data_IF_837886536773
#
_entry.id   IF_837886536773
#
_cell.length_a   1.000
_cell.length_b   1.000
_cell.length_c   1.000
_cell.angle_alpha   90.00
_cell.angle_beta   90.00
_cell.angle_gamma   90.00
#
_symmetry.space_group_name_H-M   'P 1'
#
loop_
_entity.id
_entity.type
_entity.pdbx_description
1 polymer ?
#
# COMPACT_ATOMS: atom_id res chain seq x y z
N UNK A 1 -23.33 -0.63 -7.36
CA UNK A 1 -23.42 -1.83 -6.27
C UNK A 1 -23.70 -1.18 -5.45
N UNK A 2 -23.34 0.00 -4.88
CA UNK A 2 -23.72 0.57 -3.87
C UNK A 2 -25.07 1.36 -3.59
N UNK A 3 -25.97 1.26 -4.47
CA UNK A 3 -27.33 1.52 -4.96
C UNK A 3 -28.28 0.27 -4.69
N UNK A 4 -27.83 -0.99 -4.98
CA UNK A 4 -28.23 -2.04 -5.06
C UNK A 4 -28.64 -2.34 -3.76
N UNK A 5 -27.60 -2.56 -2.94
CA UNK A 5 -27.36 -3.12 -1.40
C UNK A 5 -28.10 -2.66 -0.35
N UNK A 6 -27.93 -1.00 -1.07
CA UNK A 6 -28.85 -0.16 -0.05
C UNK A 6 -30.13 -0.23 -0.18
N UNK A 7 -30.51 -0.74 -1.61
CA UNK A 7 -32.16 -0.95 -1.73
C UNK A 7 -32.63 -2.03 -1.15
N UNK A 8 -31.65 -3.09 -1.22
CA UNK A 8 -31.70 -4.46 -0.53
C UNK A 8 -31.85 -4.84 0.96
N UNK A 9 -31.16 -3.93 1.64
CA UNK A 9 -31.24 -3.76 3.39
C UNK A 9 -32.25 -2.81 3.35
N UNK A 10 -33.11 -1.35 2.56
CA UNK A 10 -33.99 -0.87 2.59
C UNK A 10 -35.80 -1.83 2.76
N UNK A 11 -35.17 -2.85 1.97
CA UNK A 11 -36.46 -4.37 1.54
C UNK A 11 -36.72 -4.90 3.06
N UNK A 12 -35.27 -5.74 3.47
CA UNK A 12 -35.22 -6.73 4.66
C UNK A 12 -35.74 -5.70 5.77
N UNK A 13 -35.20 -4.81 5.89
CA UNK A 13 -35.32 -3.73 7.48
C UNK A 13 -37.00 -3.78 7.22
N UNK A 14 -37.87 -3.00 6.13
CA UNK A 14 -39.28 -2.85 6.70
C UNK A 14 -40.06 -4.35 6.36
N UNK A 15 -39.71 -5.11 5.50
CA UNK A 15 -39.99 -7.22 5.78
C UNK A 15 -39.88 -7.32 7.30
N UNK A 16 -38.75 -6.87 7.81
CA UNK A 16 -38.57 -7.29 9.34
C UNK A 16 -39.78 -6.80 10.13
N UNK A 17 -39.51 -5.30 10.27
CA UNK A 17 -40.66 -4.83 10.63
C UNK A 17 -42.40 -5.23 10.54
N UNK A 18 -42.32 -5.42 9.32
CA UNK A 18 -43.87 -5.58 8.54
C UNK A 18 -44.48 -7.17 9.54
N UNK A 19 -42.99 -8.41 9.27
CA UNK A 19 -43.35 -9.45 10.28
C UNK A 19 -43.23 -9.12 11.93
N UNK A 20 -42.79 -8.17 12.49
CA UNK A 20 -42.88 -8.19 14.01
C UNK A 20 -44.11 -7.18 14.28
N UNK A 21 -44.56 -6.94 13.15
CA UNK A 21 -46.03 -5.88 13.86
C UNK A 21 -47.02 -7.23 13.19
N UNK A 22 -46.98 -8.13 12.54
CA UNK A 22 -48.25 -8.85 12.08
C UNK A 22 -48.13 -9.87 13.27
N UNK A 23 -46.52 -10.03 13.63
CA UNK A 23 -46.83 -11.51 15.14
C UNK A 23 -47.45 -10.15 16.61
N UNK A 24 -47.24 -8.92 16.22
CA UNK A 24 -47.34 -8.75 18.00
C UNK A 24 -48.87 -8.29 17.79
N UNK A 25 -49.72 -8.29 16.46
CA UNK A 25 -51.22 -8.25 16.25
C UNK A 25 -51.85 -9.55 16.41
N UNK A 26 -51.39 -10.80 16.12
CA UNK A 26 -51.95 -11.85 16.15
C UNK A 26 -51.93 -12.16 17.27
N UNK A 27 -50.84 -11.45 17.99
CA UNK A 27 -50.71 -12.18 20.10
C UNK A 27 -52.08 -11.47 20.93
N UNK A 28 -51.84 -10.10 20.05
CA UNK A 28 -52.80 -9.62 21.01
C UNK A 28 -53.91 -9.96 20.32
N UNK A 29 -54.67 -10.69 19.22
CA UNK A 29 -55.90 -11.37 18.57
C UNK A 29 -55.86 -12.39 19.61
N UNK A 30 -54.99 -13.27 19.89
CA UNK A 30 -55.31 -14.76 20.33
C UNK A 30 -55.12 -14.20 21.81
N UNK A 31 -54.39 -13.29 22.56
CA UNK A 31 -55.12 -13.09 24.10
C UNK A 31 -56.38 -12.63 24.69
N UNK A 32 -56.59 -11.42 23.02
CA UNK A 32 -58.23 -11.36 23.21
C UNK A 32 -59.38 -11.99 23.10
N UNK A 33 -59.07 -12.95 22.40
CA UNK A 33 -59.75 -14.66 22.65
C UNK A 33 -59.75 -15.06 23.42
N UNK A 34 -58.88 -15.53 24.13
CA UNK A 34 -58.59 -16.06 25.21
C UNK A 34 -59.01 -15.78 26.48
N UNK A 35 -59.07 -14.57 26.49
CA UNK A 35 -60.08 -14.07 27.52
C UNK A 35 -61.16 -13.58 27.80
N UNK A 36 -61.94 -13.99 26.72
CA UNK A 36 -63.39 -13.34 26.53
C UNK A 36 -64.29 -14.92 26.49
N UNK A 37 -63.53 -15.99 27.16
CA UNK A 37 -64.17 -17.27 27.32
C UNK A 37 -64.80 -18.02 26.22
N UNK A 38 -64.44 -17.36 24.81
CA UNK A 38 -65.63 -18.29 23.66
C UNK A 38 -64.49 -19.59 23.86
N UNK A 39 -65.44 -20.36 24.33
CA UNK A 39 -65.61 -21.84 24.69
C UNK A 39 -66.09 -22.53 23.71
N UNK A 40 -65.19 -22.68 22.44
CA UNK A 40 -65.96 -23.21 21.28
C UNK A 40 -65.32 -22.16 19.95
N UNK A 41 -64.45 -21.35 20.10
CA UNK A 41 -63.83 -20.67 18.71
C UNK A 41 -62.56 -21.23 18.34
N UNK A 42 -62.43 -22.26 17.42
CA UNK A 42 -61.09 -22.94 16.58
C UNK A 42 -60.12 -21.63 16.54
N UNK A 43 -58.85 -21.09 17.36
CA UNK A 43 -58.26 -20.57 17.32
C UNK A 43 -56.28 -21.00 16.75
N UNK A 44 -56.96 -22.27 16.53
CA UNK A 44 -55.65 -23.19 16.10
C UNK A 44 -55.13 -22.58 14.96
N UNK A 45 -55.29 -22.02 13.53
CA UNK A 45 -55.21 -21.38 12.20
C UNK A 45 -54.33 -19.98 12.70
N UNK A 46 -54.87 -19.26 13.74
CA UNK A 46 -54.11 -18.09 14.12
C UNK A 46 -52.92 -19.05 15.04
N UNK A 47 -52.95 -19.68 15.98
CA UNK A 47 -51.68 -20.34 16.36
C UNK A 47 -50.71 -20.67 15.34
N UNK A 48 -50.97 -21.80 14.36
CA UNK A 48 -50.40 -21.88 13.58
C UNK A 48 -49.35 -20.94 12.81
N UNK A 49 -49.90 -19.91 12.30
CA UNK A 49 -49.93 -18.24 11.45
C UNK A 49 -48.92 -18.08 12.45
N UNK A 50 -48.88 -17.69 13.42
CA UNK A 50 -48.11 -17.27 14.75
C UNK A 50 -46.80 -18.00 14.94
N UNK A 51 -46.71 -19.61 15.14
CA UNK A 51 -45.47 -20.38 14.40
C UNK A 51 -44.86 -20.01 13.57
N UNK A 52 -45.73 -19.79 12.08
CA UNK A 52 -44.87 -20.23 11.06
C UNK A 52 -44.14 -18.40 10.71
N UNK A 53 -44.95 -17.21 11.70
CA UNK A 53 -44.00 -15.56 11.35
C UNK A 53 -42.79 -15.84 12.08
N UNK A 54 -43.49 -16.54 13.34
CA UNK A 54 -42.17 -16.38 14.26
C UNK A 54 -41.30 -17.42 13.97
N UNK A 55 -41.09 -18.23 13.03
CA UNK A 55 -40.32 -19.19 12.14
C UNK A 55 -39.21 -18.23 11.41
N UNK A 56 -39.90 -17.31 10.88
CA UNK A 56 -39.73 -16.88 9.76
C UNK A 56 -39.04 -15.61 9.88
N UNK A 57 -39.33 -14.92 11.39
CA UNK A 57 -38.51 -13.93 11.92
C UNK A 57 -37.06 -14.26 12.21
N UNK A 58 -37.50 -15.46 13.05
CA UNK A 58 -35.71 -16.20 13.80
C UNK A 58 -34.91 -16.75 12.44
N UNK A 59 -35.61 -16.98 10.85
CA UNK A 59 -34.38 -17.29 10.30
C UNK A 59 -33.62 -16.17 9.38
N UNK A 60 -34.50 -14.74 9.12
CA UNK A 60 -34.02 -13.37 8.61
C UNK A 60 -33.80 -12.85 9.96
N UNK A 61 -33.38 -13.35 11.42
CA UNK A 61 -32.86 -12.31 11.91
C UNK A 61 -31.21 -13.51 12.24
N UNK A 62 -31.29 -14.42 11.52
CA UNK A 62 -30.17 -15.57 11.53
C UNK A 62 -29.33 -14.71 10.30
N UNK A 63 -30.07 -14.90 9.16
CA UNK A 63 -28.99 -14.45 8.00
C UNK A 63 -28.95 -12.92 8.47
N UNK A 64 -29.00 -12.07 9.21
CA UNK A 64 -29.30 -10.78 9.30
C UNK A 64 -27.14 -10.80 10.33
N UNK A 65 -27.39 -11.73 11.56
CA UNK A 65 -26.09 -12.42 12.32
C UNK A 65 -24.84 -13.08 11.03
N UNK A 66 -25.16 -13.68 10.04
CA UNK A 66 -24.37 -14.03 9.53
C UNK A 66 -23.43 -13.22 8.44
N UNK A 67 -24.58 -12.35 7.60
CA UNK A 67 -24.35 -10.69 7.02
C UNK A 67 -23.47 -10.06 7.78
N UNK A 68 -23.67 -9.54 8.92
CA UNK A 68 -22.75 -9.02 10.33
C UNK A 68 -21.86 -9.34 10.47
N UNK A 69 -21.31 -10.50 10.28
CA UNK A 69 -20.42 -11.04 10.86
C UNK A 69 -19.13 -11.17 9.73
N UNK A 70 -19.75 -12.00 8.49
CA UNK A 70 -19.20 -11.89 7.14
C UNK A 70 -18.42 -9.98 6.77
N UNK A 71 -19.38 -9.11 7.05
CA UNK A 71 -18.67 -8.03 7.44
C UNK A 71 -17.87 -7.14 8.17
N UNK A 72 -18.10 -7.93 9.49
CA UNK A 72 -16.91 -7.28 10.89
C UNK A 72 -15.46 -8.56 10.24
N UNK A 73 -15.86 -9.51 9.72
CA UNK A 73 -14.43 -10.35 8.63
C UNK A 73 -13.78 -9.88 8.02
N UNK A 74 -14.41 -9.15 6.90
CA UNK A 74 -14.33 -8.43 5.36
C UNK A 74 -13.38 -6.83 5.86
N UNK A 75 -14.45 -6.49 6.84
CA UNK A 75 -13.40 -4.91 7.58
C UNK A 75 -11.97 -5.77 8.06
N UNK A 76 -11.83 -7.14 9.51
CA UNK A 76 -10.54 -7.10 9.80
C UNK A 76 -9.79 -7.26 9.02
N UNK A 77 -9.80 -8.19 7.81
CA UNK A 77 -8.83 -8.50 6.68
C UNK A 77 -8.61 -7.06 6.07
N UNK A 78 -9.48 -6.29 5.74
CA UNK A 78 -8.89 -4.91 5.03
C UNK A 78 -8.40 -3.88 6.48
N UNK A 79 -8.26 -4.10 7.38
CA UNK A 79 -7.36 -3.66 8.33
C UNK A 79 -5.89 -3.98 8.34
N UNK A 80 -6.29 -5.29 8.06
CA UNK A 80 -4.60 -6.14 7.99
C UNK A 80 -4.15 -5.45 6.73
N UNK A 81 -4.76 -5.64 5.65
CA UNK A 81 -4.07 -5.28 4.40
C UNK A 81 -3.59 -3.58 4.24
N UNK A 82 -4.14 -2.43 5.43
CA UNK A 82 -3.79 -1.32 5.30
C UNK A 82 -2.68 -1.18 6.23
N UNK A 83 -2.46 -2.00 7.33
CA UNK A 83 -0.95 -1.99 7.80
C UNK A 83 -0.12 -3.15 7.31
N UNK A 84 -0.37 -3.89 7.10
CA UNK A 84 0.64 -4.39 5.91
C UNK A 84 1.49 -3.16 4.85
N UNK A 85 0.37 -2.62 4.21
CA UNK A 85 1.09 -1.63 2.93
C UNK A 85 1.18 -0.76 4.39
N UNK A 86 1.18 -0.01 5.49
CA UNK A 86 1.91 0.40 6.13
C UNK A 86 3.22 0.75 6.38
N UNK A 87 3.15 -0.18 6.31
CA UNK A 87 4.70 -1.21 7.07
C UNK A 87 5.31 -1.59 5.72
N UNK A 88 5.31 -1.59 4.32
CA UNK A 88 6.01 -1.71 3.32
C UNK A 88 7.03 -0.49 3.42
N UNK A 89 8.01 -0.74 2.94
CA UNK A 89 8.93 0.72 2.56
C UNK A 89 10.23 -0.06 1.07
N UNK A 90 9.94 1.21 0.55
CA UNK A 90 10.79 1.05 -0.86
C UNK A 90 11.78 0.59 -0.56
N UNK A 91 12.31 -0.55 -1.51
CA UNK A 91 14.01 -1.43 -1.57
C UNK A 91 14.07 -0.76 -2.95
N UNK A 92 15.40 0.02 -2.71
CA UNK A 92 16.09 0.52 -4.02
C UNK A 92 16.58 -0.86 -4.86
N UNK A 93 16.00 -0.72 -6.38
CA UNK A 93 16.79 -1.70 -7.24
C UNK A 93 18.45 -0.96 -7.81
N UNK A 94 18.35 -0.22 -7.08
CA UNK A 94 19.97 0.41 -7.57
C UNK A 94 21.39 0.79 -6.63
N UNK A 95 20.94 -0.06 -5.43
CA UNK A 95 21.53 0.22 -3.83
C UNK A 95 23.18 -0.63 -4.17
N UNK A 96 23.10 -1.61 -5.53
CA UNK A 96 24.72 -2.15 -5.71
C UNK A 96 25.26 -1.21 -7.09
N UNK A 97 24.75 -1.02 -7.79
CA UNK A 97 24.85 -0.26 -9.24
C UNK A 97 25.29 1.20 -8.38
N UNK A 98 24.57 1.93 -7.67
CA UNK A 98 25.43 3.16 -7.44
C UNK A 98 26.70 3.08 -6.22
N UNK A 99 26.68 2.29 -5.01
CA UNK A 99 27.73 1.70 -4.63
C UNK A 99 28.66 1.38 -5.50
N UNK A 100 28.66 0.35 -6.47
CA UNK A 100 29.97 0.40 -7.86
C UNK A 100 30.24 1.81 -8.18
N UNK A 101 29.49 2.15 -8.82
CA UNK A 101 30.12 3.74 -9.75
C UNK A 101 30.30 4.51 -8.59
N UNK A 102 29.98 4.69 -7.48
CA UNK A 102 30.47 5.97 -6.23
C UNK A 102 32.13 5.28 -6.19
N UNK A 103 32.42 3.97 -5.73
CA UNK A 103 33.68 3.44 -5.49
C UNK A 103 34.66 3.78 -7.34
N UNK A 104 33.78 3.70 -8.23
CA UNK A 104 34.67 3.63 -9.26
C UNK A 104 34.93 5.64 -9.40
N UNK A 105 33.99 5.99 -8.88
CA UNK A 105 34.22 7.91 -9.25
C UNK A 105 35.49 8.62 -8.01
N UNK A 106 35.41 7.90 -6.62
CA UNK A 106 36.78 7.69 -6.29
C UNK A 106 38.13 7.14 -5.90
N UNK A 107 38.06 6.11 -6.77
CA UNK A 107 38.92 5.54 -7.41
C UNK A 107 39.58 6.35 -8.75
N UNK A 108 38.93 6.85 -9.77
CA UNK A 108 39.20 8.17 -11.09
C UNK A 108 39.82 9.22 -10.15
N UNK A 109 38.59 9.56 -9.21
CA UNK A 109 39.14 10.63 -8.32
C UNK A 109 40.76 10.80 -7.58
N UNK A 110 40.60 9.63 -7.21
CA UNK A 110 42.46 9.74 -6.59
C UNK A 110 43.41 9.64 -7.23
N UNK A 111 43.28 8.75 -8.59
CA UNK A 111 44.26 8.75 -9.45
C UNK A 111 44.41 10.07 -10.00
N UNK A 112 43.48 10.78 -10.67
CA UNK A 112 43.47 12.27 -11.23
C UNK A 112 44.24 12.87 -10.10
N UNK A 113 44.40 13.01 -8.71
CA UNK A 113 45.14 13.44 -8.06
C UNK A 113 46.51 13.13 -7.93
N UNK A 114 46.71 12.28 -8.12
CA UNK A 114 48.08 11.63 -8.10
C UNK A 114 48.52 11.89 -9.07
N UNK A 115 47.67 11.68 -10.12
CA UNK A 115 48.89 12.27 -11.54
C UNK A 115 49.23 13.47 -11.86
N UNK A 116 47.62 14.65 -11.51
CA UNK A 116 48.35 16.04 -11.42
C UNK A 116 49.51 16.26 -10.57
N UNK A 117 49.26 15.97 -9.06
CA UNK A 117 50.93 16.00 -8.42
C UNK A 117 52.02 15.69 -9.22
N UNK A 118 52.14 14.23 -9.48
CA UNK A 118 52.94 13.77 -10.17
C UNK A 118 53.56 14.54 -11.51
N UNK A 119 52.77 15.49 -12.39
CA UNK A 119 53.03 16.20 -13.53
C UNK A 119 53.08 17.20 -13.08
N UNK A 120 52.92 18.19 -11.61
CA UNK A 120 53.10 19.21 -11.17
C UNK A 120 54.73 19.54 -10.51
N UNK A 121 55.33 18.19 -10.38
CA UNK A 121 56.72 17.59 -10.05
C UNK A 121 57.63 17.53 -10.65
N UNK A 122 56.98 17.19 -11.85
CA UNK A 122 57.92 16.47 -13.46
C UNK A 122 58.83 17.33 -13.50
N UNK A 123 60.37 17.41 -13.44
CA UNK A 123 61.41 17.92 -14.43
C UNK A 123 61.98 17.24 -15.03
N UNK A 124 62.88 17.49 -15.79
CA UNK A 124 63.60 17.34 -16.39
C UNK A 124 65.32 16.07 -15.37
N UNK A 125 65.94 15.47 -15.97
CA UNK A 125 66.36 14.42 -14.65
C UNK A 125 65.58 13.61 -13.94
N UNK A 126 64.51 13.66 -14.18
CA UNK A 126 63.81 12.39 -13.18
C UNK A 126 63.41 11.50 -14.26
N UNK A 127 62.97 10.09 -13.44
CA UNK A 127 62.70 9.16 -14.43
C UNK A 127 61.33 9.20 -15.06
N UNK A 128 61.06 8.56 -16.43
CA UNK A 128 59.82 8.78 -17.08
C UNK A 128 58.97 7.62 -16.36
N UNK A 129 57.62 8.18 -15.93
CA UNK A 129 57.08 6.92 -15.04
C UNK A 129 56.39 6.01 -16.00
N UNK A 130 56.41 6.27 -17.68
CA UNK A 130 56.20 5.07 -18.70
C UNK A 130 57.23 4.26 -18.97
N UNK A 131 58.91 4.73 -19.20
CA UNK A 131 59.78 3.85 -19.71
C UNK A 131 60.83 3.74 -18.79
N UNK A 132 60.61 4.62 -17.89
CA UNK A 132 62.13 4.09 -16.41
C UNK A 132 63.02 4.63 -16.85
N UNK A 133 63.66 5.75 -18.16
CA UNK A 133 64.52 6.44 -18.74
C UNK A 133 64.34 7.98 -17.86
N UNK A 134 66.08 8.17 -17.79
CA UNK A 134 65.91 9.35 -17.35
C UNK A 134 65.55 10.79 -18.44
N UNK A 135 64.84 11.47 -18.31
CA UNK A 135 64.23 12.61 -18.91
C UNK A 135 65.17 13.59 -19.21
N UNK A 136 65.30 13.69 -20.34
CA UNK A 136 66.25 15.42 -20.50
C UNK A 136 65.75 16.30 -20.93
N UNK A 137 66.28 17.40 -21.20
CA UNK A 137 65.43 18.91 -21.33
C UNK A 137 64.84 19.02 -23.08
N UNK A 138 65.41 18.10 -23.46
CA UNK A 138 64.88 17.96 -24.88
C UNK A 138 63.42 16.96 -24.86
N UNK A 139 63.86 15.74 -24.26
CA UNK A 139 62.65 14.91 -24.07
C UNK A 139 61.55 15.53 -23.19
N UNK A 140 61.44 16.29 -22.72
CA UNK A 140 60.56 16.53 -20.90
C UNK A 140 59.23 17.39 -21.80
N UNK A 141 58.86 18.20 -22.87
CA UNK A 141 57.83 18.67 -23.45
C UNK A 141 57.06 17.41 -23.94
N UNK A 142 57.56 16.15 -24.37
CA UNK A 142 56.99 15.11 -25.31
C UNK A 142 56.22 14.45 -23.55
N UNK A 143 57.16 13.73 -22.80
CA UNK A 143 56.57 13.25 -21.36
C UNK A 143 55.52 14.19 -20.87
N UNK A 144 55.60 15.38 -20.83
CA UNK A 144 54.54 16.37 -20.09
C UNK A 144 53.21 16.25 -21.13
N UNK A 145 53.50 16.33 -22.32
CA UNK A 145 52.17 15.86 -23.01
C UNK A 145 51.55 14.77 -22.82
N UNK A 146 52.30 13.69 -22.92
CA UNK A 146 51.62 12.20 -22.53
C UNK A 146 50.63 12.05 -21.23
N UNK A 147 51.56 12.77 -19.87
CA UNK A 147 51.22 12.98 -19.13
C UNK A 147 49.93 13.67 -18.77
N UNK A 148 49.83 15.36 -19.37
CA UNK A 148 48.88 15.97 -19.89
C UNK A 148 47.33 15.29 -20.73
N UNK A 149 47.40 14.35 -21.43
CA UNK A 149 46.64 13.59 -21.96
C UNK A 149 46.24 12.16 -20.47
N UNK A 150 46.74 12.50 -20.33
CA UNK A 150 46.49 10.56 -19.39
C UNK A 150 45.49 11.91 -18.06
N UNK A 151 46.00 12.65 -17.61
CA UNK A 151 45.03 13.48 -17.07
C UNK A 151 43.64 14.07 -17.19
N UNK A 152 43.66 14.38 -19.01
CA UNK A 152 42.35 14.61 -19.58
C UNK A 152 41.95 13.72 -19.63
N UNK A 153 42.17 12.79 -19.98
CA UNK A 153 41.61 11.18 -20.54
C UNK A 153 40.96 10.45 -19.00
N UNK A 154 41.57 10.55 -17.99
CA UNK A 154 41.16 10.71 -15.85
C UNK A 154 40.13 11.54 -15.95
N UNK A 155 39.90 12.72 -16.08
CA UNK A 155 39.36 13.71 -15.76
C UNK A 155 38.43 13.48 -16.56
N UNK A 156 37.91 13.36 -17.58
CA UNK A 156 36.49 13.20 -18.66
C UNK A 156 36.16 11.49 -18.25
N UNK A 157 36.42 10.32 -18.15
CA UNK A 157 36.37 9.36 -17.41
C UNK A 157 35.70 9.46 -16.16
N UNK A 158 36.31 10.42 -15.25
CA UNK A 158 35.60 10.74 -13.30
C UNK A 158 34.37 11.60 -14.22
N UNK A 159 34.11 12.21 -14.75
CA UNK A 159 33.10 13.22 -15.68
C UNK A 159 32.06 12.37 -15.71
N UNK A 160 32.12 11.82 -16.37
CA UNK A 160 31.05 10.97 -17.13
C UNK A 160 31.04 9.66 -16.20
N UNK A 161 31.63 9.15 -15.02
CA UNK A 161 31.15 8.03 -14.10
C UNK A 161 30.49 9.17 -13.12
N UNK A 162 30.90 10.33 -12.99
CA UNK A 162 30.05 11.28 -11.62
C UNK A 162 28.30 11.77 -12.62
N UNK A 163 28.31 11.75 -13.76
CA UNK A 163 27.36 11.94 -14.79
C UNK A 163 26.11 10.67 -14.56
N UNK A 164 26.70 9.50 -14.76
CA UNK A 164 26.12 7.84 -14.28
C UNK A 164 25.55 7.65 -12.81
N UNK A 165 26.29 8.31 -11.96
CA UNK A 165 25.89 8.30 -10.89
C UNK A 165 24.51 8.93 -10.16
N UNK A 166 24.53 10.60 -10.93
CA UNK A 166 24.01 11.69 -10.74
C UNK A 166 22.15 10.81 -11.51
N UNK A 167 22.28 10.61 -12.62
CA UNK A 167 21.09 9.86 -13.30
C UNK A 167 21.01 8.47 -12.70
N UNK A 168 21.51 7.50 -12.12
CA UNK A 168 21.12 6.47 -11.56
C UNK A 168 19.88 6.96 -9.97
N UNK A 169 20.89 8.15 -9.61
CA UNK A 169 20.32 8.71 -7.96
C UNK A 169 19.18 9.31 -7.91
N UNK A 170 19.17 10.03 -9.74
CA UNK A 170 17.25 10.33 -10.50
C UNK A 170 16.72 9.71 -10.04
N UNK A 171 17.32 8.69 -10.61
CA UNK A 171 16.31 7.05 -11.51
C UNK A 171 15.82 7.02 -9.95
N UNK A 172 16.54 6.45 -9.13
CA UNK A 172 16.29 5.83 -7.96
C UNK A 172 15.17 6.53 -6.87
N UNK A 173 15.47 7.84 -6.84
CA UNK A 173 14.90 8.69 -6.58
C UNK A 173 13.13 9.14 -6.87
N UNK A 174 12.85 8.68 -8.38
CA UNK A 174 11.97 8.94 -8.83
C UNK A 174 11.15 7.39 -8.43
N UNK A 175 11.99 6.54 -8.74
CA UNK A 175 11.02 5.47 -8.34
C UNK A 175 10.62 5.24 -6.71
N UNK A 176 11.68 6.17 -5.90
CA UNK A 176 10.94 6.07 -4.48
C UNK A 176 9.79 6.65 -4.46
N UNK A 177 9.97 7.69 -4.59
CA UNK A 177 8.50 8.89 -4.97
C UNK A 177 7.23 8.17 -5.59
N UNK A 178 7.89 7.18 -6.99
CA UNK A 178 6.50 6.96 -7.02
C UNK A 178 6.04 5.55 -6.60
N UNK A 179 6.92 5.36 -5.95
CA UNK A 179 6.15 4.07 -4.54
C UNK A 179 5.65 4.70 -3.46
N UNK A 180 5.98 5.99 -2.94
CA UNK A 180 5.19 6.59 -1.91
C UNK A 180 3.97 6.99 -2.37
N UNK A 181 4.05 7.76 -3.50
CA UNK A 181 2.65 7.85 -4.33
C UNK A 181 1.80 6.44 -3.93
N UNK A 182 2.19 5.67 -4.88
CA UNK A 182 1.27 4.49 -4.78
C UNK A 182 0.79 4.17 -3.55
N UNK A 183 1.62 3.82 -2.73
CA UNK A 183 1.62 3.31 -1.20
C UNK A 183 0.46 4.72 -0.80
N UNK A 184 0.44 5.69 -1.09
CA UNK A 184 -0.92 6.89 -0.47
C UNK A 184 -2.06 6.95 -0.82
N UNK A 185 -1.86 6.22 -2.60
CA UNK A 185 -3.29 6.29 -2.76
C UNK A 185 -4.08 5.12 -2.50
N UNK A 186 -3.34 3.72 -2.43
CA UNK A 186 -3.82 2.76 -2.50
C UNK A 186 -4.20 2.85 -0.65
N UNK A 187 -3.69 3.84 0.18
CA UNK A 187 -4.11 3.22 1.97
C UNK A 187 -4.95 4.59 1.70
N UNK A 188 -5.48 5.30 1.18
CA UNK A 188 -6.25 6.79 1.19
C UNK A 188 -7.69 5.78 0.64
N UNK A 189 -7.80 5.14 -0.10
CA UNK A 189 -8.87 4.58 -1.00
C UNK A 189 -9.09 3.32 0.17
N UNK A 190 -8.24 2.22 0.67
CA UNK A 190 -8.52 1.03 1.53
C UNK A 190 -9.18 1.67 3.13
N UNK A 191 -8.75 2.99 3.48
CA UNK A 191 -9.03 3.97 5.08
C UNK A 191 -10.58 4.43 4.87
N UNK A 192 -11.00 5.32 3.25
CA UNK A 192 -12.44 5.02 3.27
C UNK A 192 -12.80 3.59 2.76
N UNK A 193 -12.79 2.91 2.55
CA UNK A 193 -13.86 1.78 2.21
C UNK A 193 -13.61 1.26 3.66
N UNK A 194 -12.58 1.27 4.02
CA UNK A 194 -13.09 0.41 5.96
C UNK A 194 -13.56 1.72 6.77
N UNK A 195 -13.67 2.64 6.60
CA UNK A 195 -14.69 3.60 6.76
C UNK A 195 -16.14 3.41 6.72
N UNK A 196 -16.25 3.00 5.58
CA UNK A 196 -17.62 3.10 5.07
C UNK A 196 -18.32 1.59 5.46
N UNK A 197 -17.11 0.70 5.51
CA UNK A 197 -17.70 -0.71 6.25
C UNK A 197 -17.74 -0.90 7.26
N UNK A 198 -17.30 -0.13 8.26
CA UNK A 198 -16.93 0.57 9.93
C UNK A 198 -18.90 0.76 9.88
N UNK A 199 -18.90 1.74 9.12
CA UNK A 199 -20.57 2.73 9.31
C UNK A 199 -21.42 1.61 8.93
N UNK A 200 -21.48 0.69 8.44
CA UNK A 200 -22.33 -0.53 7.84
C UNK A 200 -22.62 -1.56 9.15
N UNK A 201 -21.24 -1.81 9.53
CA UNK A 201 -20.87 -2.78 10.82
C UNK A 201 -21.82 -2.50 12.21
N UNK A 202 -21.21 -0.84 12.01
CA UNK A 202 -22.41 0.01 13.27
C UNK A 202 -23.83 -0.51 13.10
N UNK A 203 -24.21 0.81 11.80
CA UNK A 203 -25.40 0.28 11.60
C UNK A 203 -26.57 -1.06 11.80
N UNK A 204 -25.70 -1.97 11.25
CA UNK A 204 -26.39 -3.90 11.50
C UNK A 204 -26.41 -3.70 13.25
N UNK A 205 -25.59 -3.59 13.50
CA UNK A 205 -25.09 -3.93 15.25
C UNK A 205 -26.31 -3.24 15.87
N UNK A 206 -27.00 -1.62 15.41
CA UNK A 206 -27.84 -1.00 16.30
C UNK A 206 -29.16 -1.26 16.05
N UNK A 207 -29.81 -2.30 14.36
CA UNK A 207 -30.86 -2.80 13.61
C UNK A 207 -31.22 -4.33 15.17
N UNK A 208 -29.98 -5.09 15.66
CA UNK A 208 -29.86 -6.28 15.76
C UNK A 208 -30.63 -6.07 17.60
N UNK A 209 -30.39 -4.76 18.37
CA UNK A 209 -30.65 -4.50 19.52
C UNK A 209 -32.19 -3.96 19.50
N UNK A 210 -32.61 -3.35 19.03
CA UNK A 210 -33.83 -2.62 18.88
C UNK A 210 -35.48 -4.27 18.66
#
# INVERSE_FOLDING_TARGET
QKDLAESQRKTYEQTHQDMASQMDKLRWEIAGLESKQFAGMDISEMQERLVELSQRYDEAARDDRSDAEEQRKSLSDLREKIARRQAEQYQSKFTQPLADIAAKVKELGARYQREVASFKAFHAGMECPTCHRAVTEQSLPEVQAALKKVISDLYAAGTEQRSQLTELQEMDKKASDTFDQFKADDLAKWEADAAEMERLCQELSGSVSK
#
